data_IF_497404521498
#
_entry.id   IF_497404521498
#
_cell.length_a   1.000
_cell.length_b   1.000
_cell.length_c   1.000
_cell.angle_alpha   90.00
_cell.angle_beta   90.00
_cell.angle_gamma   90.00
#
_symmetry.space_group_name_H-M   'P 1'
#
loop_
_entity.id
_entity.type
_entity.pdbx_description
1 polymer ?
#
# COMPACT_ATOMS: atom_id res chain seq x y z
N UNK A 1 -58.96 -11.47 25.68
CA UNK A 1 -57.78 -12.04 26.31
C UNK A 1 -56.70 -11.91 24.71
N UNK A 2 -55.61 -11.07 25.23
CA UNK A 2 -54.77 -11.00 24.05
C UNK A 2 -53.36 -11.53 24.47
N UNK A 3 -53.17 -12.44 24.15
CA UNK A 3 -51.60 -12.82 24.44
C UNK A 3 -50.93 -12.20 23.86
N UNK A 4 -49.77 -11.46 25.04
CA UNK A 4 -48.75 -11.36 23.83
C UNK A 4 -47.11 -12.09 23.82
N UNK A 5 -47.09 -12.40 22.83
CA UNK A 5 -45.50 -13.37 22.35
C UNK A 5 -44.48 -12.36 22.60
N UNK A 6 -44.11 -11.97 23.64
CA UNK A 6 -42.79 -11.52 23.83
C UNK A 6 -41.82 -12.23 23.33
N UNK A 7 -41.03 -11.91 22.17
CA UNK A 7 -39.99 -12.61 21.25
C UNK A 7 -39.00 -11.82 22.24
N UNK A 8 -38.36 -12.70 22.84
CA UNK A 8 -36.55 -12.64 24.00
C UNK A 8 -35.39 -13.15 22.84
N UNK A 9 -35.43 -11.47 22.15
CA UNK A 9 -33.96 -11.29 21.59
C UNK A 9 -32.87 -10.90 22.71
N UNK A 10 -32.08 -12.02 23.43
CA UNK A 10 -31.68 -12.11 23.75
C UNK A 10 -30.00 -12.97 23.58
N UNK A 11 -29.24 -12.26 23.37
CA UNK A 11 -27.62 -12.10 23.90
C UNK A 11 -26.81 -12.66 22.01
N UNK A 12 -26.70 -11.27 21.91
CA UNK A 12 -24.91 -11.13 21.27
C UNK A 12 -24.52 -9.57 21.61
N UNK A 13 -24.16 -8.82 22.69
CA UNK A 13 -24.17 -7.90 23.06
C UNK A 13 -23.05 -7.80 23.34
N UNK A 14 -22.18 -8.59 23.42
CA UNK A 14 -20.80 -8.52 24.86
C UNK A 14 -19.60 -8.75 23.85
N UNK A 15 -19.44 -8.92 22.43
CA UNK A 15 -19.03 -8.51 21.58
C UNK A 15 -18.70 -7.78 21.00
N UNK A 16 -19.66 -6.72 20.75
CA UNK A 16 -19.72 -5.33 20.19
C UNK A 16 -19.14 -4.40 20.78
N UNK A 17 -18.72 -4.08 21.92
CA UNK A 17 -18.37 -2.66 22.99
C UNK A 17 -16.85 -2.85 22.63
N UNK A 18 -16.14 -3.81 22.82
CA UNK A 18 -14.59 -3.89 21.86
C UNK A 18 -14.59 -3.04 20.60
N UNK A 19 -15.33 -3.85 20.00
CA UNK A 19 -15.37 -3.43 18.71
C UNK A 19 -15.34 -2.26 18.17
N UNK A 20 -16.68 -2.01 18.52
CA UNK A 20 -16.88 -0.47 18.25
C UNK A 20 -16.04 0.48 18.42
N UNK A 21 -15.41 0.71 19.94
CA UNK A 21 -14.59 1.63 20.01
C UNK A 21 -13.22 1.72 19.34
N UNK A 22 -12.32 0.51 19.00
CA UNK A 22 -11.52 0.13 17.63
C UNK A 22 -12.06 0.82 16.23
N UNK A 23 -13.21 0.79 16.30
CA UNK A 23 -13.72 1.15 14.62
C UNK A 23 -14.39 2.76 14.76
N UNK A 24 -13.48 3.19 15.09
CA UNK A 24 -14.33 5.11 15.02
C UNK A 24 -13.89 5.93 13.58
N UNK A 25 -14.76 5.72 12.43
CA UNK A 25 -14.87 5.97 11.39
C UNK A 25 -15.44 7.50 11.61
N UNK A 26 -14.44 8.82 10.61
CA UNK A 26 -15.01 10.02 10.66
C UNK A 26 -16.49 9.86 10.16
N UNK A 27 -17.80 10.46 10.50
CA UNK A 27 -19.14 10.96 9.92
C UNK A 27 -18.81 11.90 8.90
N UNK A 28 -17.96 12.49 8.61
CA UNK A 28 -17.57 13.39 7.27
C UNK A 28 -17.75 12.62 6.26
N UNK A 29 -17.54 11.26 6.04
CA UNK A 29 -17.14 10.21 5.24
C UNK A 29 -18.05 9.47 5.12
N UNK A 30 -18.97 9.00 4.69
CA UNK A 30 -19.83 7.94 4.85
C UNK A 30 -19.01 6.85 4.52
N UNK A 31 -19.98 5.27 4.57
CA UNK A 31 -19.27 3.90 3.92
C UNK A 31 -19.63 3.87 2.83
N UNK A 32 -18.28 4.05 1.88
CA UNK A 32 -18.32 3.06 0.42
C UNK A 32 -18.99 1.39 0.25
N UNK A 33 -18.96 1.48 -0.84
CA UNK A 33 -19.56 -0.13 -0.96
C UNK A 33 -18.04 -0.91 -0.32
N UNK A 34 -17.11 -0.75 -0.56
CA UNK A 34 -15.59 -1.55 0.01
C UNK A 34 -15.91 -1.51 1.79
N UNK A 35 -16.04 -0.13 2.16
CA UNK A 35 -16.49 -0.19 3.82
C UNK A 35 -17.25 -1.06 3.93
N UNK A 36 -18.44 -1.16 3.68
CA UNK A 36 -19.87 -1.83 3.71
C UNK A 36 -19.16 -3.72 3.64
N UNK A 37 -18.41 -3.72 2.88
CA UNK A 37 -18.09 -5.43 2.02
C UNK A 37 -17.00 -5.65 3.56
N UNK A 38 -15.98 -5.27 4.27
CA UNK A 38 -15.26 -4.94 5.27
C UNK A 38 -15.90 -5.69 6.06
N UNK A 39 -17.05 -4.78 6.83
CA UNK A 39 -18.36 -5.15 7.78
C UNK A 39 -18.33 -6.29 7.66
N UNK A 40 -18.88 -6.66 6.37
CA UNK A 40 -19.80 -8.20 6.38
C UNK A 40 -18.42 -9.00 6.21
N UNK A 41 -17.56 -8.94 6.28
CA UNK A 41 -16.10 -9.83 6.34
C UNK A 41 -15.80 -10.12 7.53
N UNK A 42 -15.97 -9.64 8.49
CA UNK A 42 -15.57 -9.16 10.17
C UNK A 42 -15.92 -10.79 10.43
N UNK A 43 -17.16 -11.44 10.52
CA UNK A 43 -17.50 -12.35 10.94
C UNK A 43 -16.46 -13.40 10.39
N UNK A 44 -16.35 -13.20 9.16
CA UNK A 44 -15.58 -14.63 8.21
C UNK A 44 -13.62 -14.56 8.91
N UNK A 45 -13.46 -13.11 9.83
CA UNK A 45 -11.93 -12.84 10.26
C UNK A 45 -12.17 -13.90 11.19
N UNK A 46 -13.31 -13.47 12.28
CA UNK A 46 -13.37 -14.06 13.53
C UNK A 46 -13.14 -15.78 13.54
N UNK A 47 -13.80 -15.42 12.85
CA UNK A 47 -14.24 -17.77 12.41
C UNK A 47 -12.73 -18.59 11.68
N UNK A 48 -11.74 -17.47 11.18
CA UNK A 48 -10.73 -17.92 10.55
C UNK A 48 -9.95 -17.98 11.56
N UNK A 49 -9.86 -17.10 12.66
CA UNK A 49 -8.71 -16.83 14.02
C UNK A 49 -9.69 -17.98 15.13
N UNK A 50 -10.55 -18.53 15.46
CA UNK A 50 -10.90 -19.17 16.14
C UNK A 50 -10.40 -20.74 15.57
N UNK A 51 -10.62 -20.83 13.99
CA UNK A 51 -10.06 -22.14 13.85
C UNK A 51 -8.62 -22.32 13.95
N UNK A 52 -7.40 -21.00 13.56
CA UNK A 52 -6.56 -21.33 13.66
C UNK A 52 -6.17 -21.62 15.20
N UNK A 53 -6.57 -21.12 16.46
CA UNK A 53 -7.10 -21.39 17.63
C UNK A 53 -6.99 -23.05 18.19
N UNK A 54 -7.64 -23.47 17.36
CA UNK A 54 -8.04 -24.75 17.78
C UNK A 54 -7.12 -25.35 16.83
N UNK A 55 -6.91 -25.76 15.74
CA UNK A 55 -5.46 -26.07 15.27
C UNK A 55 -4.75 -26.22 15.58
N UNK A 56 -4.11 -25.54 16.54
CA UNK A 56 -3.57 -25.45 17.92
C UNK A 56 -2.15 -24.78 17.11
N UNK A 57 -2.35 -23.69 15.82
CA UNK A 57 -1.53 -22.72 15.28
C UNK A 57 -1.36 -21.94 16.20
N UNK A 58 -0.07 -21.99 16.90
CA UNK A 58 0.25 -20.79 18.22
C UNK A 58 0.35 -18.96 17.45
N UNK A 59 -1.05 -18.40 17.31
CA UNK A 59 -0.49 -17.39 17.12
C UNK A 59 -1.38 -16.38 18.27
N UNK A 60 -1.04 -15.47 18.91
CA UNK A 60 -1.67 -15.08 20.19
C UNK A 60 -2.96 -13.74 19.74
N UNK A 61 -3.11 -14.12 17.93
CA UNK A 61 -3.52 -12.88 17.14
C UNK A 61 -5.20 -12.94 17.45
N UNK A 62 -6.00 -12.65 17.99
CA UNK A 62 -7.09 -11.92 18.18
C UNK A 62 -7.59 -10.49 17.64
N UNK A 63 -8.89 -10.68 17.90
CA UNK A 63 -9.44 -9.08 17.64
C UNK A 63 -9.06 -8.17 18.19
N UNK A 64 -9.20 -8.14 19.92
CA UNK A 64 -8.63 -7.55 20.62
C UNK A 64 -7.49 -6.75 20.55
N UNK A 65 -6.77 -8.03 20.34
CA UNK A 65 -5.30 -7.49 20.22
C UNK A 65 -4.25 -7.24 18.94
N UNK A 66 -5.35 -7.53 17.76
CA UNK A 66 -4.63 -7.01 16.97
C UNK A 66 -4.48 -5.62 16.91
N UNK A 67 -3.28 -5.03 15.85
CA UNK A 67 -3.26 -3.53 15.27
C UNK A 67 -4.24 -3.12 14.57
N UNK A 68 -4.35 -1.80 14.81
CA UNK A 68 -5.50 -1.35 14.04
C UNK A 68 -4.54 -0.76 13.11
N UNK A 69 -5.02 -0.58 11.92
CA UNK A 69 -4.85 0.64 10.71
C UNK A 69 -5.56 1.26 10.39
N UNK A 70 -5.26 2.54 10.36
CA UNK A 70 -6.95 3.58 10.40
C UNK A 70 -6.59 4.16 8.78
N UNK A 71 -7.84 4.50 8.11
CA UNK A 71 -7.41 5.52 6.82
C UNK A 71 -7.24 6.77 7.53
N UNK A 72 -6.89 7.45 6.83
CA UNK A 72 -6.15 8.80 7.06
C UNK A 72 -7.17 10.05 7.92
N UNK A 73 -8.10 10.00 7.07
CA UNK A 73 -9.20 10.59 7.34
C UNK A 73 -10.03 10.50 8.67
N UNK A 74 -9.82 9.15 9.37
CA UNK A 74 -10.23 8.66 10.01
C UNK A 74 -9.22 8.82 11.70
N UNK A 75 -8.33 9.07 11.06
CA UNK A 75 -7.43 9.97 12.31
C UNK A 75 -7.82 11.14 13.17
N UNK A 76 -7.19 11.43 14.26
CA UNK A 76 -6.99 12.47 14.90
C UNK A 76 -6.03 13.54 14.06
N UNK A 77 -6.36 15.50 14.64
CA UNK A 77 -4.55 16.10 14.04
C UNK A 77 -3.67 15.25 14.77
N UNK A 78 -3.95 14.90 15.90
CA UNK A 78 -2.63 14.92 17.10
C UNK A 78 -2.28 13.92 16.38
N UNK A 79 -2.83 12.52 15.72
CA UNK A 79 -2.39 11.24 15.43
C UNK A 79 -1.29 11.39 14.13
N UNK A 80 -2.39 11.58 12.95
CA UNK A 80 -1.64 12.18 12.17
C UNK A 80 -0.34 12.73 12.01
N UNK A 81 0.00 13.94 13.09
CA UNK A 81 0.73 14.46 13.26
C UNK A 81 2.02 13.62 14.09
N UNK A 82 1.60 13.04 14.58
CA UNK A 82 2.57 11.53 15.47
C UNK A 82 3.79 11.00 14.30
N UNK A 83 2.81 10.38 13.52
CA UNK A 83 2.76 9.88 12.23
C UNK A 83 3.69 10.82 10.99
N UNK A 84 3.66 11.91 11.53
CA UNK A 84 4.44 12.57 10.01
C UNK A 84 6.03 12.88 10.88
N UNK A 85 5.53 13.10 12.58
CA UNK A 85 6.91 13.42 13.34
C UNK A 85 7.75 11.93 12.71
N UNK A 86 7.36 11.02 13.09
CA UNK A 86 7.76 9.53 12.56
C UNK A 86 8.68 9.58 12.00
N UNK A 87 7.75 9.84 10.25
CA UNK A 87 8.44 9.75 9.13
C UNK A 87 9.59 10.83 9.25
N UNK A 88 9.32 12.04 9.71
CA UNK A 88 10.70 12.56 9.57
C UNK A 88 11.28 12.94 10.67
N UNK A 89 11.74 11.76 11.29
CA UNK A 89 12.51 11.41 12.74
C UNK A 89 13.41 10.22 11.98
N UNK A 90 12.89 9.39 11.02
CA UNK A 90 13.40 8.33 10.09
C UNK A 90 14.38 8.74 9.12
N UNK A 91 13.54 9.68 8.24
CA UNK A 91 14.54 10.81 7.77
C UNK A 91 15.75 11.63 8.44
N UNK A 92 15.78 11.64 9.56
CA UNK A 92 16.98 12.29 10.08
C UNK A 92 17.90 10.90 10.85
N UNK A 93 17.43 9.80 10.52
CA UNK A 93 18.77 8.33 10.98
C UNK A 93 19.60 8.21 10.08
N UNK A 94 20.73 7.97 10.57
CA UNK A 94 21.80 7.18 9.78
C UNK A 94 21.57 6.10 8.65
N UNK A 95 21.75 5.64 7.92
CA UNK A 95 21.46 4.41 7.08
C UNK A 95 22.33 3.60 7.31
N UNK A 96 21.73 2.25 7.12
CA UNK A 96 21.89 0.78 7.34
C UNK A 96 23.02 0.24 5.88
N UNK A 97 22.32 0.97 5.12
CA UNK A 97 22.65 0.81 3.75
C UNK A 97 24.42 0.77 3.44
N UNK A 98 25.51 -0.16 3.16
CA UNK A 98 26.65 0.06 3.18
C UNK A 98 26.85 1.98 2.18
N UNK A 99 27.80 2.79 2.04
CA UNK A 99 28.17 3.68 1.92
C UNK A 99 28.48 3.17 0.20
N UNK A 100 29.42 2.23 0.10
CA UNK A 100 30.17 1.67 -1.37
C UNK A 100 29.19 1.24 -2.36
N UNK A 101 27.85 0.90 -1.36
CA UNK A 101 26.81 0.01 -2.55
C UNK A 101 25.78 1.19 -3.12
N UNK A 102 25.62 2.36 -1.88
CA UNK A 102 24.67 3.22 -1.81
C UNK A 102 24.62 4.31 -1.63
N UNK A 103 25.73 5.09 -2.40
CA UNK A 103 26.74 6.52 -1.98
C UNK A 103 25.62 7.53 -2.14
N UNK A 104 24.01 7.56 -2.56
CA UNK A 104 22.71 8.34 -2.39
C UNK A 104 22.62 7.56 -1.22
N UNK A 105 21.90 7.15 -0.54
CA UNK A 105 21.30 7.26 0.96
C UNK A 105 21.59 7.78 1.84
N UNK A 106 21.04 9.17 2.37
CA UNK A 106 21.36 10.11 3.27
C UNK A 106 20.50 9.72 4.25
N UNK A 107 19.87 8.36 4.51
CA UNK A 107 18.73 8.12 5.45
C UNK A 107 18.22 6.78 5.97
N UNK A 108 17.94 6.89 7.26
CA UNK A 108 17.42 5.15 7.10
C UNK A 108 15.99 5.03 6.64
N UNK A 109 15.28 5.83 5.95
CA UNK A 109 14.45 6.14 4.85
C UNK A 109 14.64 5.74 3.65
N UNK A 110 15.82 6.38 3.76
CA UNK A 110 16.51 5.99 2.12
C UNK A 110 16.75 4.08 1.91
N UNK A 111 17.14 3.85 2.96
CA UNK A 111 17.41 2.23 3.04
C UNK A 111 16.59 1.36 2.25
N UNK A 112 14.67 1.98 2.70
CA UNK A 112 13.57 1.50 1.98
C UNK A 112 13.46 1.81 0.70
N UNK A 113 14.13 2.80 0.17
CA UNK A 113 14.50 3.07 -1.31
C UNK A 113 15.32 2.65 -1.85
N UNK A 114 16.53 2.56 -1.61
CA UNK A 114 17.44 1.33 -2.11
C UNK A 114 16.95 -0.03 -1.84
N UNK A 115 16.71 -0.33 -1.03
CA UNK A 115 16.22 -1.88 -1.01
C UNK A 115 14.79 -2.08 -2.37
N UNK A 116 13.92 -1.29 -2.45
CA UNK A 116 13.20 -1.60 -3.67
C UNK A 116 13.42 -1.40 -4.50
N UNK A 117 14.34 -0.55 -4.94
CA UNK A 117 15.40 -0.03 -6.01
C UNK A 117 16.42 -1.05 -6.36
N UNK A 118 16.61 -1.92 -5.52
CA UNK A 118 17.53 -2.95 -6.18
C UNK A 118 16.86 -4.13 -6.54
N UNK A 119 15.64 -4.65 -5.45
CA UNK A 119 14.68 -5.80 -5.84
C UNK A 119 13.73 -5.32 -6.69
N UNK A 120 13.48 -4.34 -7.30
CA UNK A 120 11.82 -3.95 -7.29
C UNK A 120 11.46 -5.31 -8.80
N UNK A 121 12.61 -5.87 -9.39
CA UNK A 121 12.13 -6.95 -10.15
C UNK A 121 11.80 -8.45 -9.57
N UNK A 122 12.50 -8.48 -8.76
CA UNK A 122 11.87 -9.46 -7.48
C UNK A 122 10.54 -9.43 -6.95
N UNK A 123 10.58 -8.09 -5.91
CA UNK A 123 9.33 -8.04 -5.51
C UNK A 123 7.53 -7.71 -6.29
N UNK A 124 8.28 -7.40 -7.78
CA UNK A 124 7.05 -7.28 -8.46
C UNK A 124 6.45 -8.70 -9.17
N UNK A 125 7.33 -9.66 -9.16
CA UNK A 125 7.29 -10.52 -9.80
C UNK A 125 5.61 -11.29 -9.37
N UNK A 126 4.91 -11.68 -10.20
CA UNK A 126 3.44 -12.32 -10.47
C UNK A 126 3.39 -12.92 -8.37
N UNK A 127 4.22 -13.96 -8.30
CA UNK A 127 3.91 -14.61 -6.75
C UNK A 127 4.49 -14.11 -5.83
N UNK A 128 5.09 -12.50 -6.02
CA UNK A 128 5.70 -12.28 -4.81
C UNK A 128 4.53 -10.84 -4.48
N UNK A 129 4.71 -10.20 -5.68
CA UNK A 129 3.85 -8.49 -5.05
C UNK A 129 3.07 -8.27 -4.19
N UNK A 130 2.03 -9.21 -3.61
CA UNK A 130 1.04 -8.89 -2.70
C UNK A 130 2.08 -9.27 -1.49
N UNK A 131 2.62 -10.42 -1.59
CA UNK A 131 3.05 -10.49 0.03
C UNK A 131 4.85 -9.64 0.53
N UNK A 132 5.33 -9.35 -0.61
CA UNK A 132 6.51 -8.50 -0.42
C UNK A 132 6.31 -7.56 0.16
N UNK A 133 5.03 -7.15 -0.26
CA UNK A 133 4.84 -5.38 -0.39
C UNK A 133 4.40 -5.63 1.06
N UNK A 134 3.16 -6.35 1.25
CA UNK A 134 2.34 -6.72 3.26
C UNK A 134 4.22 -6.78 3.74
N UNK A 135 4.93 -7.17 3.43
CA UNK A 135 6.43 -7.15 4.33
C UNK A 135 6.76 -5.50 4.22
N UNK A 136 7.17 -5.55 3.26
CA UNK A 136 7.58 -4.51 3.31
C UNK A 136 7.01 -3.14 4.23
N UNK A 137 5.93 -3.01 4.21
CA UNK A 137 5.15 -2.08 4.79
C UNK A 137 4.79 -2.31 6.28
N UNK A 138 4.66 -3.49 6.67
CA UNK A 138 5.11 -4.14 8.16
C UNK A 138 6.45 -3.86 8.18
N UNK A 139 7.93 -3.84 7.94
CA UNK A 139 8.81 -3.45 8.43
C UNK A 139 9.29 -1.92 8.60
N UNK A 140 8.14 -1.44 7.48
CA UNK A 140 8.80 0.10 7.54
C UNK A 140 7.39 0.80 8.71
N UNK A 141 6.47 0.30 9.02
CA UNK A 141 5.78 0.62 10.28
C UNK A 141 6.49 0.12 11.28
N UNK A 142 7.14 -1.43 11.73
CA UNK A 142 8.07 -1.58 12.56
C UNK A 142 9.18 -0.35 13.09
N UNK A 143 10.26 0.14 11.82
CA UNK A 143 10.65 1.02 11.81
C UNK A 143 10.16 2.40 12.23
N UNK A 144 9.26 2.68 11.94
CA UNK A 144 8.68 3.87 12.54
C UNK A 144 8.49 3.99 14.17
N UNK A 145 7.99 2.79 14.58
CA UNK A 145 7.57 2.14 15.55
C UNK A 145 8.69 2.14 16.84
N UNK A 146 9.38 1.56 16.21
CA UNK A 146 10.96 1.57 17.20
C UNK A 146 12.04 2.55 17.23
N UNK A 147 12.41 2.29 16.50
CA UNK A 147 13.15 3.58 15.67
C UNK A 147 12.67 5.27 15.84
N UNK A 148 11.15 5.17 16.18
CA UNK A 148 11.31 6.69 16.27
C UNK A 148 10.32 6.67 17.27
N UNK A 149 9.63 6.01 17.68
CA UNK A 149 8.83 5.82 18.82
C UNK A 149 7.38 6.34 18.43
N UNK A 150 6.98 6.03 17.34
CA UNK A 150 5.39 6.01 17.00
C UNK A 150 4.47 5.01 17.29
N UNK A 151 3.65 5.81 17.92
CA UNK A 151 2.78 4.67 19.08
C UNK A 151 1.78 4.75 18.36
N UNK A 152 0.91 4.66 16.90
CA UNK A 152 0.04 4.08 15.93
C UNK A 152 0.77 3.01 14.86
N UNK A 153 -0.07 2.61 14.34
CA UNK A 153 0.32 1.76 13.39
C UNK A 153 0.04 2.22 11.51
N UNK A 154 0.59 2.18 10.75
CA UNK A 154 0.73 2.54 9.48
C UNK A 154 -0.90 2.92 9.28
N UNK A 155 -0.95 4.30 8.49
CA UNK A 155 -1.78 4.45 7.96
C UNK A 155 -2.60 4.15 6.47
N UNK A 156 -3.62 4.49 5.95
CA UNK A 156 -3.99 4.03 4.71
C UNK A 156 -4.60 4.87 4.15
N UNK A 157 -5.04 5.02 2.54
CA UNK A 157 -5.55 5.57 2.07
C UNK A 157 -6.49 5.01 1.51
N UNK A 158 -7.98 5.30 1.71
CA UNK A 158 -9.19 5.12 0.84
C UNK A 158 -9.41 5.82 -0.14
N UNK A 159 -8.97 5.31 -1.61
CA UNK A 159 -9.31 5.89 -2.71
C UNK A 159 -10.38 6.75 -3.03
N UNK A 160 -11.72 5.97 -2.49
CA UNK A 160 -12.80 6.81 -2.90
C UNK A 160 -13.06 8.07 -2.66
N UNK A 161 -12.46 8.24 -1.12
CA UNK A 161 -12.41 9.50 -0.51
C UNK A 161 -11.77 10.64 -1.18
N UNK A 162 -11.06 10.26 -1.82
CA UNK A 162 -10.21 11.15 -2.74
C UNK A 162 -10.66 11.52 -3.92
N UNK A 163 -11.58 10.65 -4.75
CA UNK A 163 -11.45 11.11 -6.04
C UNK A 163 -11.98 12.02 -6.54
N UNK A 164 -13.06 12.71 -6.18
CA UNK A 164 -13.67 13.88 -5.78
C UNK A 164 -13.15 15.06 -6.04
N UNK A 165 -12.21 15.41 -4.99
CA UNK A 165 -11.09 16.73 -5.11
C UNK A 165 -9.95 16.16 -3.95
N UNK A 166 -9.36 15.18 -4.83
CA UNK A 166 -7.87 15.15 -3.94
C UNK A 166 -7.35 15.74 -3.09
N UNK A 167 -7.36 17.18 -3.84
CA UNK A 167 -6.28 18.69 -3.46
C UNK A 167 -6.58 19.59 -2.90
N UNK A 168 -7.62 19.21 -1.89
CA UNK A 168 -8.37 19.54 -0.76
C UNK A 168 -9.12 18.58 0.25
N UNK A 169 -8.23 17.74 0.14
CA UNK A 169 -8.38 16.32 1.46
C UNK A 169 -7.51 16.61 2.72
N UNK A 170 -7.85 15.83 3.71
CA UNK A 170 -6.93 15.84 4.58
C UNK A 170 -5.33 15.35 4.55
N UNK A 171 -5.60 14.22 3.41
CA UNK A 171 -4.07 13.96 2.89
C UNK A 171 -3.28 14.95 1.74
N UNK A 172 -3.49 15.63 0.91
CA UNK A 172 -3.24 16.44 0.34
C UNK A 172 -3.32 17.89 0.68
N UNK A 173 -4.05 18.65 1.42
CA UNK A 173 -4.38 19.98 1.70
C UNK A 173 -3.11 21.21 2.15
N UNK A 174 -1.96 19.87 2.23
CA UNK A 174 -0.59 20.81 2.86
C UNK A 174 -0.77 21.69 4.39
N UNK A 175 -1.91 21.35 5.17
CA UNK A 175 -1.56 21.14 6.80
C UNK A 175 -0.86 20.73 7.28
N UNK A 176 -0.38 21.18 8.47
CA UNK A 176 0.92 20.34 9.53
C UNK A 176 0.04 19.08 9.44
N UNK A 177 -0.51 19.11 9.29
CA UNK A 177 -1.12 17.44 9.82
C UNK A 177 -1.71 16.74 8.53
N UNK A 178 -1.45 16.61 7.32
CA UNK A 178 -1.11 16.30 6.26
C UNK A 178 -0.07 15.57 5.68
N UNK A 179 0.09 14.96 4.54
CA UNK A 179 1.30 14.23 3.80
C UNK A 179 1.68 15.06 2.75
N UNK A 180 1.75 16.47 3.02
CA UNK A 180 1.92 17.99 2.18
C UNK A 180 1.20 17.95 1.03
N UNK A 181 1.14 19.14 0.43
CA UNK A 181 0.12 19.39 -0.83
C UNK A 181 0.77 18.66 -1.87
N UNK A 182 0.46 19.15 -3.18
CA UNK A 182 0.94 18.77 -4.80
C UNK A 182 2.16 19.72 -4.88
N UNK A 183 2.71 19.23 -5.73
CA UNK A 183 3.94 20.09 -6.19
C UNK A 183 3.37 21.24 -7.16
N UNK A 184 3.75 22.38 -7.45
CA UNK A 184 3.95 23.26 -8.23
C UNK A 184 3.61 22.77 -9.78
N UNK A 185 2.64 23.73 -10.48
CA UNK A 185 2.74 23.54 -11.54
C UNK A 185 4.03 23.66 -12.55
N UNK A 186 4.26 22.53 -12.84
CA UNK A 186 5.04 22.40 -13.73
C UNK A 186 4.83 21.27 -15.46
N UNK A 187 4.29 21.92 -16.15
CA UNK A 187 4.07 21.25 -17.28
C UNK A 187 5.23 20.25 -17.69
N UNK A 188 4.52 19.12 -17.72
CA UNK A 188 5.01 17.70 -18.59
C UNK A 188 3.99 17.22 -19.56
N UNK A 189 3.94 16.26 -20.49
CA UNK A 189 3.75 15.81 -20.86
C UNK A 189 2.67 14.52 -20.75
N UNK A 190 2.61 14.11 -19.35
CA UNK A 190 1.73 13.49 -18.52
C UNK A 190 2.22 11.93 -18.92
N UNK A 191 2.05 10.56 -17.64
CA UNK A 191 2.54 9.88 -17.73
C UNK A 191 2.06 8.41 -18.58
N UNK A 192 3.33 8.24 -19.63
CA UNK A 192 3.39 7.06 -20.46
C UNK A 192 2.85 5.87 -19.57
N UNK A 193 1.72 5.68 -20.54
CA UNK A 193 1.01 4.03 -20.40
C UNK A 193 2.66 2.99 -20.50
N UNK A 194 2.05 2.23 -19.64
CA UNK A 194 3.15 0.83 -19.99
C UNK A 194 2.56 -0.15 -20.47
N UNK A 195 1.28 0.29 -21.07
CA UNK A 195 0.71 -0.55 -22.40
C UNK A 195 0.29 0.41 -23.41
N UNK A 196 0.53 -0.06 -24.56
CA UNK A 196 0.01 0.57 -25.63
C UNK A 196 -1.54 0.31 -25.71
N UNK A 197 -2.51 1.72 -25.99
CA UNK A 197 -4.17 1.28 -26.07
C UNK A 197 -4.67 0.98 -24.78
N UNK A 198 -5.85 1.49 -25.20
CA UNK A 198 -6.67 2.44 -25.82
C UNK A 198 -5.67 3.66 -25.15
N UNK A 199 -5.23 3.72 -24.04
CA UNK A 199 -4.60 5.58 -23.70
C UNK A 199 -3.40 5.65 -23.75
N UNK A 200 -2.64 6.32 -24.56
CA UNK A 200 -1.41 6.45 -25.16
C UNK A 200 -0.47 7.18 -23.69
N UNK A 201 -0.84 7.46 -22.70
CA UNK A 201 -0.97 8.66 -21.52
C UNK A 201 -1.78 8.64 -20.45
N UNK A 202 -1.80 9.10 -19.23
CA UNK A 202 -2.43 10.20 -18.33
C UNK A 202 -2.00 11.46 -18.31
N UNK A 203 -3.11 12.07 -18.65
CA UNK A 203 -2.58 13.32 -18.97
C UNK A 203 -2.00 13.88 -17.08
N UNK A 204 -1.14 14.64 -18.01
CA UNK A 204 -0.68 15.92 -16.29
C UNK A 204 -1.77 16.50 -15.77
N UNK A 205 -1.66 16.57 -14.56
CA UNK A 205 -3.07 17.71 -14.02
C UNK A 205 -2.32 19.03 -13.60
N UNK A 206 -2.43 19.34 -12.47
CA UNK A 206 -2.28 20.43 -11.59
C UNK A 206 -0.54 20.48 -11.29
N UNK A 207 0.24 19.44 -11.16
CA UNK A 207 1.37 19.64 -10.60
C UNK A 207 2.88 19.11 -11.10
N UNK A 208 3.36 18.20 -10.77
CA UNK A 208 4.20 18.09 -11.74
C UNK A 208 6.02 18.70 -10.98
N UNK A 209 6.02 19.71 -10.60
CA UNK A 209 7.30 20.20 -9.59
C UNK A 209 7.31 20.43 -8.23
N UNK A 210 8.13 20.68 -7.65
CA UNK A 210 8.55 20.85 -6.32
C UNK A 210 7.46 20.62 -5.26
N UNK A 211 7.11 19.67 -4.31
CA UNK A 211 6.36 20.27 -3.41
C UNK A 211 6.60 21.39 -2.23
N UNK A 212 5.67 22.07 -1.95
CA UNK A 212 6.14 23.54 -1.39
C UNK A 212 4.92 23.81 -0.14
N UNK A 213 4.32 23.25 0.24
CA UNK A 213 3.52 23.02 1.41
C UNK A 213 3.30 21.36 2.55
N UNK A 214 3.18 21.87 3.55
CA UNK A 214 2.97 20.66 4.55
C UNK A 214 4.41 20.51 5.20
N UNK A 215 4.51 19.02 5.96
CA UNK A 215 5.34 18.85 6.72
C UNK A 215 6.79 18.12 6.11
N UNK A 216 6.33 18.04 4.19
CA UNK A 216 7.36 17.31 3.40
C UNK A 216 8.12 18.79 2.58
N UNK A 217 7.57 19.67 2.61
CA UNK A 217 8.02 20.58 1.67
C UNK A 217 9.75 20.70 1.51
N UNK A 218 10.71 20.60 2.25
CA UNK A 218 11.73 20.88 2.36
C UNK A 218 12.40 19.26 2.55
N UNK A 219 11.84 18.45 2.27
CA UNK A 219 12.30 16.98 1.73
C UNK A 219 13.34 16.82 1.04
N UNK A 220 14.22 16.10 1.21
CA UNK A 220 15.06 15.96 -0.13
C UNK A 220 15.11 14.75 -1.07
N UNK A 221 15.12 14.20 -1.60
CA UNK A 221 14.97 12.99 -2.18
C UNK A 221 16.17 13.17 -2.91
N UNK A 222 17.21 11.92 -2.52
CA UNK A 222 18.51 11.89 -2.77
C UNK A 222 18.77 10.82 -3.62
N UNK A 223 18.26 9.36 -4.10
CA UNK A 223 18.02 8.38 -4.95
C UNK A 223 17.21 8.88 -5.97
N UNK A 224 18.04 8.13 -6.99
CA UNK A 224 16.80 7.82 -8.36
C UNK A 224 17.13 9.16 -9.25
N UNK A 225 16.37 9.42 -10.21
CA UNK A 225 15.45 8.51 -10.89
C UNK A 225 16.39 7.41 -11.68
N UNK A 226 15.29 6.71 -11.63
CA UNK A 226 15.43 4.95 -12.36
C UNK A 226 14.62 5.08 -13.65
N UNK A 227 13.08 4.92 -13.47
CA UNK A 227 12.29 4.84 -14.11
C UNK A 227 11.46 6.42 -14.40
N UNK A 228 11.99 7.15 -14.00
CA UNK A 228 11.02 8.24 -13.89
C UNK A 228 10.26 8.74 -14.87
N UNK A 229 9.26 9.10 -15.23
CA UNK A 229 7.72 9.70 -16.19
C UNK A 229 8.10 11.00 -16.47
N UNK A 230 8.51 11.98 -15.48
CA UNK A 230 9.16 13.24 -15.54
C UNK A 230 10.59 13.21 -16.11
N UNK A 231 10.60 14.17 -16.89
CA UNK A 231 11.88 14.26 -17.97
C UNK A 231 12.58 15.32 -17.68
N UNK A 232 12.32 16.23 -17.19
CA UNK A 232 13.43 17.37 -16.40
C UNK A 232 13.69 17.33 -15.21
N UNK A 233 14.26 16.19 -14.84
CA UNK A 233 15.07 15.78 -13.50
C UNK A 233 16.30 15.38 -14.03
N UNK A 234 17.58 16.00 -13.27
CA UNK A 234 18.55 15.50 -13.42
C UNK A 234 19.11 14.12 -13.26
N UNK A 235 19.73 13.52 -14.18
CA UNK A 235 19.70 11.94 -14.13
C UNK A 235 20.85 11.74 -12.67
N UNK A 236 20.49 10.67 -12.25
CA UNK A 236 21.41 9.95 -11.21
C UNK A 236 22.97 9.89 -11.79
N UNK A 237 24.17 10.01 -11.37
CA UNK A 237 24.95 9.84 -11.53
C UNK A 237 25.75 8.36 -11.41
N UNK A 238 25.07 7.47 -10.91
CA UNK A 238 24.57 6.09 -11.31
C UNK A 238 23.73 5.37 -12.22
N UNK A 239 24.22 4.76 -13.05
CA UNK A 239 22.91 4.00 -13.97
C UNK A 239 22.09 2.95 -12.83
N UNK A 240 22.14 2.40 -12.11
CA UNK A 240 21.20 1.62 -11.09
C UNK A 240 20.36 3.29 -10.14
N UNK A 241 20.95 4.01 -10.14
CA UNK A 241 20.15 5.19 -9.34
C UNK A 241 20.02 5.23 -7.93
N UNK A 242 21.20 4.93 -7.78
CA UNK A 242 21.87 4.83 -6.13
C UNK A 242 22.93 5.71 -6.34
N UNK A 243 23.53 6.21 -6.77
CA UNK A 243 24.44 7.36 -6.22
C UNK A 243 23.21 9.18 -6.01
N UNK A 244 24.58 10.10 -5.39
CA UNK A 244 23.76 10.95 -4.85
C UNK A 244 23.52 11.89 -6.07
N UNK A 245 21.81 11.88 -5.41
CA UNK A 245 21.26 13.03 -6.84
C UNK A 245 20.08 14.31 -5.97
N UNK A 246 20.77 14.64 -5.23
CA UNK A 246 19.87 15.38 -4.08
C UNK A 246 18.96 16.67 -4.98
N UNK A 247 17.50 16.03 -5.06
CA UNK A 247 16.39 17.25 -5.21
C UNK A 247 15.24 17.36 -4.55
N UNK A 248 14.10 18.28 -4.96
CA UNK A 248 13.31 17.96 -4.00
C UNK A 248 12.20 17.27 -4.64
N UNK A 249 10.92 16.77 -3.55
CA UNK A 249 10.35 16.08 -3.59
C UNK A 249 9.25 16.95 -4.81
N UNK A 250 8.69 16.05 -5.42
CA UNK A 250 7.92 16.66 -6.96
C UNK A 250 6.61 15.57 -6.86
N UNK A 251 5.36 16.09 -7.18
CA UNK A 251 4.04 15.30 -7.01
C UNK A 251 3.85 16.07 -7.85
N UNK A 252 2.25 14.94 -8.93
CA UNK A 252 1.76 16.20 -9.46
C UNK A 252 -0.19 14.91 -9.40
N UNK A 253 -0.48 15.06 -7.87
CA UNK A 253 -2.05 15.05 -7.33
C UNK A 253 -2.26 14.66 -8.35
N UNK A 254 -2.64 13.27 -9.26
CA UNK A 254 -3.79 13.23 -10.38
C UNK A 254 -5.07 12.55 -10.26
N UNK A 255 -5.86 13.63 -10.78
CA UNK A 255 -7.14 13.02 -10.85
C UNK A 255 -7.78 12.02 -12.19
N UNK A 256 -6.82 12.20 -12.93
CA UNK A 256 -7.41 11.28 -13.86
C UNK A 256 -6.91 9.91 -14.15
N UNK A 257 -6.13 9.48 -12.90
CA UNK A 257 -5.57 8.41 -12.08
C UNK A 257 -6.48 7.94 -11.16
N UNK A 258 -6.91 8.61 -10.60
CA UNK A 258 -7.83 7.93 -9.38
C UNK A 258 -8.98 7.67 -9.78
N UNK A 259 -9.55 8.79 -10.49
CA UNK A 259 -10.91 8.13 -11.34
C UNK A 259 -10.64 6.60 -11.87
N UNK A 260 -10.39 6.11 -11.88
CA UNK A 260 -10.12 4.15 -11.79
C UNK A 260 -9.71 3.61 -10.54
N UNK A 261 -9.75 4.09 -9.38
CA UNK A 261 -9.09 3.43 -8.04
C UNK A 261 -10.96 3.75 -7.26
N UNK A 262 -12.29 3.61 -8.02
CA UNK A 262 -13.60 4.27 -7.34
C UNK A 262 -13.78 2.67 -6.50
N UNK A 263 -14.69 2.91 -5.39
CA UNK A 263 -15.37 2.22 -4.89
C UNK A 263 -16.08 0.96 -5.39
N UNK A 264 -16.46 1.16 -6.28
CA UNK A 264 -17.60 0.45 -7.35
C UNK A 264 -16.62 -0.77 -8.24
N UNK A 265 -15.15 -0.21 -8.32
CA UNK A 265 -14.05 -1.50 -9.20
C UNK A 265 -13.46 -2.00 -8.07
N UNK A 266 -13.03 -1.32 -7.38
CA UNK A 266 -12.51 -2.07 -6.16
C UNK A 266 -13.48 -3.14 -5.54
N UNK A 267 -15.08 -3.02 -5.09
CA UNK A 267 -15.76 -3.88 -5.41
C UNK A 267 -15.62 -5.13 -6.25
N UNK A 268 -16.08 -4.71 -7.14
CA UNK A 268 -16.14 -5.80 -8.46
C UNK A 268 -14.76 -6.51 -8.17
N UNK A 269 -13.29 -5.64 -8.10
CA UNK A 269 -12.33 -6.74 -8.11
C UNK A 269 -12.27 -7.87 -7.29
N UNK A 270 -13.03 -7.62 -5.72
CA UNK A 270 -12.54 -8.12 -4.60
C UNK A 270 -13.76 -9.09 -5.03
N UNK A 271 -14.99 -9.00 -5.53
CA UNK A 271 -16.65 -9.56 -5.40
C UNK A 271 -16.36 -10.71 -6.68
N UNK A 272 -16.00 -10.43 -8.00
CA UNK A 272 -16.35 -10.99 -9.25
C UNK A 272 -15.20 -11.47 -9.56
N UNK A 273 -13.80 -11.69 -8.43
CA UNK A 273 -12.60 -12.43 -9.19
C UNK A 273 -12.70 -13.44 -8.22
N UNK A 274 -12.69 -14.77 -8.07
CA UNK A 274 -12.52 -16.03 -7.14
C UNK A 274 -11.29 -16.53 -6.82
N UNK A 275 -10.21 -16.66 -8.18
CA UNK A 275 -9.24 -16.92 -8.28
C UNK A 275 -8.22 -16.18 -8.30
N UNK A 276 -7.19 -16.19 -7.52
CA UNK A 276 -5.77 -15.49 -7.64
C UNK A 276 -5.47 -14.87 -8.67
N UNK A 277 -4.94 -15.37 -9.86
CA UNK A 277 -4.53 -15.33 -10.96
C UNK A 277 -5.82 -13.89 -11.34
N UNK A 278 -6.87 -14.39 -11.88
CA UNK A 278 -7.78 -13.32 -12.29
C UNK A 278 -7.74 -11.93 -11.16
N UNK A 279 -7.62 -12.37 -9.82
CA UNK A 279 -7.88 -11.08 -8.83
C UNK A 279 -6.45 -10.51 -9.44
N UNK A 280 -5.18 -10.90 -9.36
CA UNK A 280 -3.73 -10.44 -10.07
C UNK A 280 -3.92 -9.47 -10.57
N UNK A 281 -4.46 -10.29 -11.88
CA UNK A 281 -4.64 -9.81 -13.09
C UNK A 281 -5.31 -8.07 -13.22
N UNK A 282 -5.91 -8.42 -12.82
CA UNK A 282 -7.34 -7.20 -12.65
C UNK A 282 -7.31 -5.79 -12.07
N UNK A 283 -6.23 -6.99 -10.48
CA UNK A 283 -5.58 -5.64 -10.07
C UNK A 283 -4.50 -4.60 -10.79
N UNK A 284 -3.99 -5.53 -11.81
CA UNK A 284 -2.49 -4.55 -12.76
C UNK A 284 -3.36 -4.61 -13.84
N UNK A 285 -4.85 -4.03 -14.07
CA UNK A 285 -5.20 -3.85 -15.09
C UNK A 285 -4.97 -4.86 -16.30
N UNK A 286 -4.88 -5.90 -16.17
CA UNK A 286 -5.03 -6.90 -17.53
C UNK A 286 -6.24 -7.40 -17.22
N UNK A 287 -6.78 -8.36 -18.75
CA UNK A 287 -6.26 -7.57 -20.29
C UNK A 287 -7.08 -6.09 -20.24
N UNK A 288 -6.23 -5.24 -20.94
CA UNK A 288 -6.62 -4.15 -20.95
C UNK A 288 -7.60 -4.38 -22.16
N UNK A 289 -8.96 -4.04 -21.43
CA UNK A 289 -10.27 -3.80 -22.40
C UNK A 289 -10.28 -2.26 -22.52
N UNK A 290 -10.72 -2.32 -24.34
CA UNK A 290 -11.27 -1.02 -24.57
C UNK A 290 -12.63 -0.53 -23.87
N UNK A 291 -12.62 0.82 -23.54
CA UNK A 291 -13.57 1.28 -22.93
C UNK A 291 -13.38 0.79 -21.38
N UNK A 292 -12.52 0.13 -20.93
CA UNK A 292 -12.36 0.34 -19.55
C UNK A 292 -12.26 1.32 -18.60
N UNK A 293 -13.37 2.00 -17.56
CA UNK A 293 -12.88 2.76 -16.39
C UNK A 293 -11.89 2.66 -15.99
N UNK A 294 -11.25 1.82 -15.78
CA UNK A 294 -9.82 1.47 -15.25
C UNK A 294 -8.97 0.38 -15.51
N UNK A 295 -8.21 0.75 -16.77
CA UNK A 295 -7.70 0.35 -17.90
C UNK A 295 -6.12 0.06 -17.40
N UNK A 296 -5.82 0.99 -15.86
CA UNK A 296 -4.38 0.62 -15.33
C UNK A 296 -4.45 -0.38 -13.90
N UNK A 297 -5.52 -0.22 -13.56
CA UNK A 297 -5.75 -1.24 -12.11
C UNK A 297 -5.64 -0.32 -11.55
N UNK A 298 -6.28 -1.08 -10.09
CA UNK A 298 -5.66 -0.44 -8.92
C UNK A 298 -4.54 -0.13 -8.44
N UNK A 299 -3.24 -0.72 -8.86
CA UNK A 299 -2.51 -0.83 -8.24
C UNK A 299 -1.21 0.50 -9.00
N UNK A 300 -1.57 0.32 -10.53
CA UNK A 300 -1.10 1.70 -11.18
C UNK A 300 -1.59 3.15 -10.86
N UNK A 301 -2.88 2.46 -10.75
CA UNK A 301 -4.06 4.08 -10.74
C UNK A 301 -3.72 5.03 -9.25
N UNK A 302 -2.94 3.97 -7.88
CA UNK A 302 -2.69 4.64 -7.04
C UNK A 302 -1.59 5.60 -6.67
N UNK A 303 -0.15 4.56 -7.58
CA UNK A 303 1.17 4.94 -7.93
C UNK A 303 0.81 6.57 -9.00
N UNK A 304 0.16 6.10 -9.78
CA UNK A 304 0.32 7.67 -10.86
C UNK A 304 -1.06 8.56 -10.15
N UNK A 305 -1.99 8.44 -9.31
CA UNK A 305 -2.57 9.63 -8.57
C UNK A 305 -1.76 10.08 -7.40
N UNK A 306 -0.67 9.66 -6.96
CA UNK A 306 1.15 10.45 -6.44
C UNK A 306 1.89 10.88 -7.35
N UNK A 307 1.91 10.39 -8.42
CA UNK A 307 2.61 10.63 -9.80
C UNK A 307 4.07 11.42 -9.45
N UNK A 308 4.27 12.41 -10.26
CA UNK A 308 5.92 13.14 -9.80
C UNK A 308 7.17 12.31 -9.82
N UNK A 309 7.97 12.81 -8.72
CA UNK A 309 9.50 12.13 -8.49
C UNK A 309 9.66 12.05 -7.07
N UNK A 310 9.90 11.06 -6.62
CA UNK A 310 10.10 9.86 -7.00
C UNK A 310 8.87 9.01 -7.34
N UNK A 311 7.44 9.21 -6.51
CA UNK A 311 6.66 8.94 -6.40
C UNK A 311 6.11 7.82 -7.67
N UNK A 312 5.85 8.79 -8.78
CA UNK A 312 5.98 7.97 -10.26
C UNK A 312 7.09 7.18 -10.75
N UNK A 313 7.91 6.88 -10.27
CA UNK A 313 8.93 6.13 -10.89
C UNK A 313 8.70 4.90 -10.48
N UNK A 314 8.87 3.60 -11.47
CA UNK A 314 8.60 2.50 -10.32
C UNK A 314 9.86 1.95 -9.88
N UNK A 315 11.27 2.38 -9.55
CA UNK A 315 12.05 1.99 -8.78
C UNK A 315 11.80 2.88 -7.35
N UNK A 316 11.91 3.86 -7.57
CA UNK A 316 12.34 4.71 -6.21
C UNK A 316 10.90 5.45 -5.99
N UNK A 317 9.96 4.89 -5.73
CA UNK A 317 8.72 4.90 -5.71
C UNK A 317 8.18 5.35 -3.84
N UNK A 318 8.54 4.17 -3.35
CA UNK A 318 9.15 4.51 -1.72
C UNK A 318 9.78 5.24 -1.44
N UNK A 319 10.34 6.69 -2.23
CA UNK A 319 10.91 7.93 -1.76
C UNK A 319 9.93 9.15 -1.68
N UNK A 320 8.21 8.35 -1.67
CA UNK A 320 7.56 9.72 -1.67
C UNK A 320 6.85 8.49 -0.16
N UNK A 321 6.83 9.45 0.75
CA UNK A 321 5.97 8.80 1.76
C UNK A 321 4.38 8.29 1.96
N UNK A 322 3.83 8.68 1.02
CA UNK A 322 2.84 8.27 0.35
C UNK A 322 2.51 6.95 -0.29
N UNK A 323 3.66 6.37 -0.70
CA UNK A 323 4.19 4.83 -1.07
C UNK A 323 3.28 4.10 -0.12
N UNK A 324 3.71 4.59 1.24
CA UNK A 324 3.20 3.48 1.95
C UNK A 324 1.80 3.39 2.47
N UNK A 325 1.11 4.58 2.47
CA UNK A 325 -0.59 4.65 2.48
C UNK A 325 -1.44 3.87 0.92
N UNK A 326 -0.35 4.16 0.27
CA UNK A 326 -0.84 3.26 -1.43
C UNK A 326 -0.95 1.62 -1.16
N UNK A 327 -0.37 1.45 -0.41
CA UNK A 327 0.79 -0.15 -0.60
C UNK A 327 -0.44 -0.54 0.96
N UNK A 328 -0.34 0.41 1.50
CA UNK A 328 -1.46 -0.17 2.84
C UNK A 328 -3.14 -0.39 2.60
N UNK A 329 -3.57 0.46 1.40
CA UNK A 329 -4.89 0.54 0.88
C UNK A 329 -4.79 -0.85 0.08
N UNK A 330 -3.97 -1.33 -0.84
CA UNK A 330 -3.89 -2.19 -1.69
C UNK A 330 -3.88 -3.55 -0.57
N UNK A 331 -3.06 -3.67 0.32
CA UNK A 331 -2.87 -4.58 1.20
C UNK A 331 -4.40 -5.05 1.88
N UNK A 332 -5.32 -3.75 2.38
CA UNK A 332 -6.66 -3.86 2.99
C UNK A 332 -7.54 -4.70 1.98
N UNK A 333 -7.09 -4.24 0.55
CA UNK A 333 -7.89 -4.64 -0.54
C UNK A 333 -7.55 -6.12 -0.43
N UNK A 334 -6.37 -6.54 -0.54
CA UNK A 334 -6.18 -8.25 -0.72
C UNK A 334 -6.28 -9.01 0.60
N UNK A 335 -6.58 -8.31 1.82
CA UNK A 335 -6.85 -8.94 3.32
C UNK A 335 -8.54 -9.26 3.32
N UNK A 336 -9.17 -8.56 2.43
CA UNK A 336 -10.89 -8.08 2.49
C UNK A 336 -11.04 -9.52 1.26
N UNK A 337 -10.49 -9.85 0.20
CA UNK A 337 -10.30 -10.54 -0.26
C UNK A 337 -9.82 -11.73 -0.06
N UNK A 338 -8.86 -11.93 0.88
CA UNK A 338 -8.63 -13.52 1.25
C UNK A 338 -9.55 -13.94 2.25
N UNK A 339 -10.27 -12.81 3.50
CA UNK A 339 -10.97 -13.25 4.46
C UNK A 339 -12.42 -13.39 3.59
N UNK A 340 -12.99 -13.25 2.72
CA UNK A 340 -13.75 -13.99 1.80
C UNK A 340 -13.99 -15.25 1.72
N UNK A 341 -12.93 -15.81 1.59
CA UNK A 341 -12.83 -17.34 1.25
C UNK A 341 -11.20 -17.94 2.09
N UNK A 342 -10.83 -17.78 3.12
CA UNK A 342 -9.43 -18.05 4.10
C UNK A 342 -9.26 -18.90 3.57
N UNK A 343 -10.36 -20.26 3.10
CA UNK A 343 -9.25 -21.70 3.42
C UNK A 343 -8.86 -22.25 2.03
N UNK A 344 -9.08 -21.05 0.89
CA UNK A 344 -9.15 -21.18 -0.22
C UNK A 344 -7.55 -20.27 -0.99
N UNK A 345 -7.47 -18.92 -0.18
CA UNK A 345 -7.21 -18.05 -0.59
C UNK A 345 -6.07 -17.31 0.51
N UNK A 346 -6.18 -17.64 1.86
CA UNK A 346 -4.50 -17.52 2.44
C UNK A 346 -3.20 -17.95 1.86
N UNK A 347 -3.71 -18.97 1.21
CA UNK A 347 -2.04 -19.20 0.54
C UNK A 347 -2.09 -19.39 -0.88
N UNK A 348 -3.18 -18.98 -1.73
CA UNK A 348 -3.54 -18.24 -3.16
C UNK A 348 -2.22 -17.39 -3.18
N UNK A 349 -1.50 -18.04 -4.53
CA UNK A 349 -0.24 -17.33 -4.86
C UNK A 349 -0.64 -17.40 -6.59
N UNK A 350 -0.54 -15.85 -7.46
CA UNK A 350 -0.46 -15.89 -8.37
C UNK A 350 0.24 -16.87 -9.31
N UNK A 351 -0.12 -17.62 -10.08
CA UNK A 351 0.93 -18.51 -10.93
C UNK A 351 1.67 -17.63 -12.20
N UNK A 352 2.26 -18.54 -12.82
CA UNK A 352 3.43 -18.28 -13.60
C UNK A 352 2.51 -17.61 -15.39
N UNK A 353 1.52 -18.02 -15.45
CA UNK A 353 0.86 -18.19 -16.62
C UNK A 353 0.21 -16.46 -17.30
N UNK A 354 1.26 -15.80 -17.30
CA UNK A 354 0.87 -14.21 -18.22
C UNK A 354 1.96 -14.46 -19.74
N UNK A 355 1.30 -14.44 -20.64
CA UNK A 355 1.58 -14.15 -21.88
C UNK A 355 1.62 -13.00 -21.92
N UNK A 356 2.69 -12.08 -22.30
CA UNK A 356 2.93 -10.80 -22.21
C UNK A 356 3.50 -10.40 -20.68
N UNK A 357 3.46 -10.70 -19.71
CA UNK A 357 3.93 -9.96 -18.36
C UNK A 357 5.64 -9.54 -18.33
N UNK A 358 5.81 -8.38 -18.40
CA UNK A 358 6.62 -7.76 -18.43
C UNK A 358 7.72 -8.59 -17.62
N UNK A 359 8.16 -9.39 -17.97
CA UNK A 359 9.72 -9.74 -17.22
C UNK A 359 10.33 -9.06 -17.66
N UNK A 360 10.77 -7.76 -16.59
CA UNK A 360 11.62 -6.65 -16.77
C UNK A 360 13.20 -8.12 -16.49
N UNK A 361 13.74 -8.24 -17.78
CA UNK A 361 14.54 -8.80 -18.27
C UNK A 361 15.55 -9.83 -17.45
N UNK A 362 15.21 -10.51 -16.42
CA UNK A 362 15.75 -11.65 -15.62
C UNK A 362 14.92 -12.93 -15.50
N UNK A 363 15.61 -13.67 -16.61
CA UNK A 363 15.12 -14.82 -16.67
C UNK A 363 15.06 -15.60 -15.01
N UNK A 364 13.69 -15.76 -14.78
CA UNK A 364 13.53 -16.61 -13.57
C UNK A 364 13.85 -17.79 -13.56
N UNK A 365 15.30 -17.97 -12.93
CA UNK A 365 16.22 -19.45 -13.53
C UNK A 365 15.80 -20.54 -12.47
N UNK A 366 15.01 -20.48 -11.61
CA UNK A 366 14.19 -21.89 -10.64
C UNK A 366 13.42 -20.93 -9.54
N UNK A 367 11.79 -21.22 -9.78
CA UNK A 367 11.22 -21.21 -8.94
C UNK A 367 10.99 -22.60 -8.14
N UNK A 368 10.80 -22.05 -6.78
CA UNK A 368 10.95 -22.95 -6.03
C UNK A 368 10.21 -23.97 -6.44
N UNK A 369 9.61 -25.37 -6.14
CA UNK A 369 8.69 -26.33 -6.19
C UNK A 369 7.58 -25.74 -5.67
N UNK A 370 7.49 -25.31 -4.52
CA UNK A 370 6.62 -25.15 -4.62
C UNK A 370 6.93 -23.45 -3.88
N UNK A 371 6.05 -22.01 -4.56
CA UNK A 371 6.13 -20.67 -4.39
C UNK A 371 6.20 -20.21 -3.47
N UNK A 372 5.76 -21.01 -1.94
CA UNK A 372 5.14 -20.12 -0.75
C UNK A 372 6.70 -20.44 0.06
N UNK A 373 7.87 -21.53 -0.63
CA UNK A 373 8.94 -21.69 0.23
C UNK A 373 9.83 -20.39 -0.14
N UNK A 374 9.27 -19.70 -1.32
CA UNK A 374 10.29 -18.50 -1.57
C UNK A 374 10.74 -17.45 -0.65
N UNK A 375 12.06 -17.28 -0.37
CA UNK A 375 12.13 -15.89 0.58
C UNK A 375 12.24 -14.60 0.03
N UNK A 376 11.39 -13.35 0.60
CA UNK A 376 11.49 -12.29 -0.08
C UNK A 376 12.49 -11.91 1.27
N UNK A 377 13.85 -11.12 0.49
CA UNK A 377 14.91 -10.77 0.66
C UNK A 377 14.31 -9.19 1.06
N UNK A 378 14.39 -8.39 1.84
CA UNK A 378 14.61 -6.87 1.80
C UNK A 378 16.05 -6.15 2.46
N UNK A 379 16.75 -6.94 2.33
CA UNK A 379 18.13 -6.63 2.26
C UNK A 379 18.59 -5.98 3.61
N UNK A 380 18.61 -4.18 3.43
CA UNK A 380 19.51 -3.80 4.60
C UNK A 380 18.30 -3.31 5.84
N UNK A 381 17.14 -3.37 5.08
CA UNK A 381 15.80 -3.46 5.99
C UNK A 381 15.43 -4.00 7.15
N UNK A 382 15.31 -5.66 6.29
CA UNK A 382 14.82 -6.37 7.19
C UNK A 382 15.30 -7.78 7.10
N UNK A 383 15.92 -8.91 7.85
CA UNK A 383 15.82 -10.35 7.17
C UNK A 383 15.20 -10.97 6.30
N UNK A 384 15.53 -12.24 5.64
CA UNK A 384 15.06 -12.92 4.31
C UNK A 384 13.78 -13.55 5.08
N UNK A 385 12.33 -13.75 4.75
CA UNK A 385 11.18 -14.45 5.15
C UNK A 385 10.53 -15.60 4.38
N UNK A 386 10.12 -16.11 4.28
CA UNK A 386 9.36 -17.38 3.54
C UNK A 386 7.92 -16.40 3.11
N UNK A 387 7.94 -16.90 1.85
CA UNK A 387 6.43 -15.88 1.33
C UNK A 387 4.88 -16.56 2.40
N UNK A 388 5.34 -18.36 2.67
CA UNK A 388 4.05 -18.44 3.38
C UNK A 388 3.75 -17.50 4.62
N UNK A 389 4.85 -17.17 5.35
CA UNK A 389 4.67 -16.57 6.69
C UNK A 389 4.29 -14.99 6.49
N UNK A 390 3.89 -14.35 5.65
CA UNK A 390 3.65 -13.07 5.13
C UNK A 390 2.40 -13.05 4.03
N UNK A 391 1.92 -14.26 3.96
CA UNK A 391 0.55 -14.61 3.98
C UNK A 391 -0.88 -13.88 4.60
N UNK A 392 -0.40 -14.53 5.74
CA UNK A 392 -1.46 -14.49 6.92
C UNK A 392 -1.13 -13.58 7.37
N UNK A 393 -1.62 -12.28 7.55
CA UNK A 393 -1.43 -11.01 8.54
C UNK A 393 -2.07 -11.14 9.77
N UNK A 394 -2.81 -12.35 10.06
CA UNK A 394 -3.58 -12.58 11.32
C UNK A 394 -2.37 -13.47 12.04
N UNK A 395 -1.38 -13.56 12.00
CA UNK A 395 -0.57 -14.83 13.04
C UNK A 395 0.75 -15.15 11.97
N UNK A 396 0.99 -14.25 10.69
CA UNK A 396 1.88 -14.89 9.93
C UNK A 396 3.22 -14.63 11.19
N UNK A 397 4.52 -14.61 10.38
CA UNK A 397 5.68 -13.81 10.91
C UNK A 397 6.09 -14.96 12.37
N UNK A 398 5.21 -15.98 12.90
CA UNK A 398 5.53 -16.49 13.92
C UNK A 398 4.52 -16.22 15.14
N UNK A 399 3.77 -15.34 14.27
CA UNK A 399 2.47 -14.56 15.45
C UNK A 399 2.81 -12.65 15.42
N UNK A 400 3.80 -12.36 15.17
CA UNK A 400 4.38 -11.10 15.35
C UNK A 400 3.43 -10.38 14.25
N UNK A 401 2.75 -10.71 13.31
CA UNK A 401 2.07 -10.16 12.70
C UNK A 401 0.81 -10.45 12.67
N UNK A 402 0.17 -9.51 13.19
CA UNK A 402 -1.43 -9.43 13.84
C UNK A 402 -1.96 -7.94 13.51
N UNK A 403 -2.36 -8.03 12.68
CA UNK A 403 -3.23 -6.82 12.24
C UNK A 403 -4.73 -6.33 11.48
N UNK A 404 -5.16 -5.29 11.50
CA UNK A 404 -6.85 -5.43 10.96
C UNK A 404 -6.82 -4.07 10.20
N UNK A 405 -7.34 -3.97 9.62
CA UNK A 405 -7.87 -2.15 8.80
C UNK A 405 -9.31 -2.03 9.30
N UNK A 406 -9.99 -0.73 9.44
CA UNK A 406 -10.59 0.34 9.90
C UNK A 406 -11.35 1.42 9.00
#
# INVERSE_FOLDING_TARGET
MKGIQGVVQLSLLVGAWGWEYKTKRNPAFPLDVVDKLQDETMPKVQAWLDKQHKAGKATNCTLENAAVRQEWSDMTVETRQEYVRAVLCLQKKSPRAPKDKVPGSLSRFDDFVATHMTQAGELHGPTNLFAAHRYFIYVYEKALREECGYTGYQPYMNYDRYVADPLNSLLFDGSPASMSGNGKLAPYNGIPQPFPRPYDRIPADQGGGCVTTGPFKDMVVSLGPKGSVVRDIPPNPQRDGLGSNPRCLRRDVNRFSVAGAKANYTYHLITQHNDVDSFYNRYLGQPQLKGDPNPWGLHNAGHYLIGGDPGGDFYCSPGDPLFYFHHGALDRIWWIWQMNDPENRINAVPGQAMPGGHNHGRRQTTQPKNALDSVIDLGWTAPGVRLEEMNDQLGGLGGEMCYIYV
#
